data_IF_648326879492
#
_entry.id   IF_648326879492
#
_cell.length_a   1.000
_cell.length_b   1.000
_cell.length_c   1.000
_cell.angle_alpha   90.00
_cell.angle_beta   90.00
_cell.angle_gamma   90.00
#
_symmetry.space_group_name_H-M   'P 1'
#
loop_
_entity.id
_entity.type
_entity.pdbx_description
1 polymer ?
#
# COMPACT_ATOMS: atom_id res chain seq x y z
N UNK A 1 4.99 19.13 4.06
CA UNK A 1 4.51 20.51 2.98
C UNK A 1 6.11 21.03 2.63
N UNK A 2 6.42 20.39 1.55
CA UNK A 2 7.17 21.12 0.45
C UNK A 2 6.98 20.34 -0.60
N UNK A 3 6.81 20.69 -2.08
CA UNK A 3 6.51 22.38 -2.29
C UNK A 3 6.68 21.92 -3.61
N UNK A 4 5.81 22.77 -4.03
CA UNK A 4 4.78 22.41 -6.07
C UNK A 4 5.92 22.54 -6.24
N UNK A 5 7.26 21.98 -6.85
CA UNK A 5 8.07 22.60 -8.47
C UNK A 5 7.24 22.92 -9.28
N UNK A 6 7.54 24.54 -9.76
CA UNK A 6 7.09 24.85 -11.07
C UNK A 6 7.98 24.99 -12.12
N UNK A 7 7.47 24.54 -13.10
CA UNK A 7 9.05 25.45 -14.43
C UNK A 7 9.52 26.27 -14.12
N UNK A 8 10.82 26.33 -13.97
CA UNK A 8 11.61 27.52 -13.87
C UNK A 8 11.80 28.14 -15.09
N UNK A 9 11.33 29.74 -15.00
CA UNK A 9 11.56 31.04 -16.14
C UNK A 9 13.22 30.77 -16.77
N UNK A 10 13.27 30.30 -17.84
CA UNK A 10 14.23 30.42 -18.39
C UNK A 10 14.78 32.04 -19.12
N UNK A 11 16.12 32.91 -18.82
CA UNK A 11 15.80 33.78 -19.43
C UNK A 11 16.30 33.29 -20.73
N UNK A 12 15.85 33.38 -21.60
CA UNK A 12 15.77 33.51 -23.21
C UNK A 12 14.56 32.67 -24.09
N UNK A 13 13.59 31.63 -23.40
CA UNK A 13 12.19 31.19 -23.69
C UNK A 13 11.23 32.79 -24.13
N UNK A 14 11.31 32.75 -25.41
CA UNK A 14 11.05 33.48 -26.26
C UNK A 14 9.39 34.59 -26.11
N UNK A 15 8.59 33.67 -25.37
CA UNK A 15 7.76 34.93 -25.25
C UNK A 15 6.44 34.19 -23.48
N UNK A 16 5.86 35.05 -22.60
CA UNK A 16 5.62 34.98 -21.56
C UNK A 16 4.28 33.57 -21.69
N UNK A 17 3.29 33.75 -23.10
CA UNK A 17 2.53 33.17 -23.37
C UNK A 17 2.65 31.63 -23.51
N UNK A 18 4.24 31.46 -24.30
CA UNK A 18 5.08 30.14 -24.43
C UNK A 18 4.94 29.45 -22.40
N UNK A 19 5.26 29.99 -21.57
CA UNK A 19 5.21 29.68 -20.27
C UNK A 19 4.63 29.46 -19.46
N UNK A 20 3.48 30.77 -20.21
CA UNK A 20 2.41 30.08 -19.25
C UNK A 20 1.31 28.73 -19.79
N UNK A 21 1.80 28.29 -21.24
CA UNK A 21 1.30 27.39 -21.43
C UNK A 21 1.83 26.21 -20.94
N UNK A 22 3.07 25.96 -20.98
CA UNK A 22 4.33 25.17 -20.43
C UNK A 22 4.16 24.89 -19.03
N UNK A 23 3.76 25.73 -17.93
CA UNK A 23 3.11 25.51 -17.03
C UNK A 23 1.70 25.00 -16.56
N UNK A 24 0.79 25.60 -17.58
CA UNK A 24 -0.53 25.31 -17.71
C UNK A 24 -0.47 23.57 -17.98
N UNK A 25 0.15 23.14 -18.99
CA UNK A 25 0.50 21.73 -18.95
C UNK A 25 0.83 20.85 -18.24
N UNK A 26 1.97 21.63 -17.56
CA UNK A 26 2.81 20.74 -16.24
C UNK A 26 1.85 20.19 -15.32
N UNK A 27 1.03 21.34 -15.03
CA UNK A 27 -0.14 21.46 -14.07
C UNK A 27 -1.04 20.24 -14.27
N UNK A 28 -1.66 20.25 -15.51
CA UNK A 28 -2.97 19.45 -16.25
C UNK A 28 -2.05 17.90 -16.01
N UNK A 29 -1.12 17.66 -16.60
CA UNK A 29 -0.54 16.38 -15.92
C UNK A 29 -0.27 15.99 -14.71
N UNK A 30 0.32 16.79 -14.16
CA UNK A 30 0.61 16.68 -12.31
C UNK A 30 -1.09 16.63 -12.07
N UNK A 31 -1.89 16.62 -11.82
CA UNK A 31 -3.36 16.80 -11.50
C UNK A 31 -3.84 15.36 -12.15
N UNK A 32 -4.06 15.36 -13.47
CA UNK A 32 -3.68 13.74 -14.25
C UNK A 32 -3.53 12.75 -13.30
N UNK A 33 -2.24 12.97 -13.22
CA UNK A 33 -1.20 11.59 -12.56
C UNK A 33 -2.27 11.12 -10.56
N UNK A 34 -2.31 12.68 -10.12
CA UNK A 34 -2.96 12.91 -9.05
C UNK A 34 -4.14 12.01 -8.79
N UNK A 35 -4.99 12.29 -9.70
CA UNK A 35 -6.50 11.22 -10.01
C UNK A 35 -6.15 9.68 -9.98
N UNK A 36 -5.34 9.89 -11.12
CA UNK A 36 -5.27 8.10 -11.77
C UNK A 36 -4.88 7.74 -10.27
N UNK A 37 -3.58 8.10 -9.76
CA UNK A 37 -3.04 7.58 -8.24
C UNK A 37 -4.15 7.29 -7.67
N UNK A 38 -4.52 8.41 -6.98
CA UNK A 38 -6.11 8.73 -6.03
C UNK A 38 -7.03 7.29 -6.69
N UNK A 39 -7.38 7.41 -8.11
CA UNK A 39 -8.48 6.09 -8.75
C UNK A 39 -7.92 4.69 -8.52
N UNK A 40 -6.70 4.72 -8.70
CA UNK A 40 -6.29 3.27 -8.66
C UNK A 40 -6.45 2.60 -7.00
N UNK A 41 -5.50 3.67 -6.10
CA UNK A 41 -6.24 3.60 -4.50
C UNK A 41 -7.13 3.16 -4.32
N UNK A 42 -8.42 3.34 -4.66
CA UNK A 42 -9.58 3.45 -4.16
C UNK A 42 -10.04 2.20 -4.75
N UNK A 43 -10.15 1.94 -5.70
CA UNK A 43 -9.92 0.89 -6.84
C UNK A 43 -9.45 -0.68 -5.94
N UNK A 44 -8.19 -0.60 -5.55
CA UNK A 44 -7.64 -1.29 -4.86
C UNK A 44 -7.94 -1.80 -3.86
N UNK A 45 -8.67 -0.50 -2.64
CA UNK A 45 -9.18 -0.77 -1.62
C UNK A 45 -10.28 -1.45 -1.72
N UNK A 46 -11.05 -1.21 -2.72
CA UNK A 46 -12.65 -1.45 -2.83
C UNK A 46 -12.63 -3.30 -3.40
N UNK A 47 -11.19 -3.70 -4.03
CA UNK A 47 -10.83 -4.71 -4.38
C UNK A 47 -10.93 -5.44 -2.65
N UNK A 48 -10.36 -5.32 -2.04
CA UNK A 48 -9.72 -6.14 -0.92
C UNK A 48 -10.64 -5.77 0.13
N UNK A 49 -11.36 -5.07 0.03
CA UNK A 49 -12.93 -4.85 0.98
C UNK A 49 -14.09 -5.91 -0.01
N UNK A 50 -14.09 -6.47 -0.93
CA UNK A 50 -15.11 -7.45 -1.55
C UNK A 50 -14.46 -8.26 -0.96
N UNK A 51 -13.22 -8.45 -1.22
CA UNK A 51 -12.31 -9.79 -0.85
C UNK A 51 -12.06 -10.44 0.61
N UNK A 52 -12.69 -9.67 1.05
CA UNK A 52 -12.32 -9.40 2.98
C UNK A 52 -12.93 -8.86 3.82
N UNK A 53 -14.45 -8.27 3.06
CA UNK A 53 -14.96 -7.13 4.00
C UNK A 53 -15.57 -7.78 5.57
N UNK A 54 -15.85 -9.03 5.73
CA UNK A 54 -16.46 -9.31 6.74
C UNK A 54 -15.02 -9.31 7.43
N UNK A 55 -13.42 -8.76 7.59
CA UNK A 55 -12.77 -9.23 8.48
C UNK A 55 -12.15 -7.18 8.43
N UNK A 56 -12.64 -6.26 8.14
CA UNK A 56 -12.36 -4.91 8.08
C UNK A 56 -12.33 -4.57 9.17
N UNK A 57 -11.40 -4.12 9.51
CA UNK A 57 -10.98 -3.14 10.84
C UNK A 57 -11.63 -1.87 10.90
N UNK A 58 -10.90 -1.36 9.76
CA UNK A 58 -10.59 0.08 9.45
C UNK A 58 -10.09 0.09 8.24
N UNK A 59 -10.19 1.71 7.49
CA UNK A 59 -9.48 2.00 6.40
C UNK A 59 -9.53 3.73 6.19
N UNK A 60 -8.64 3.94 5.27
CA UNK A 60 -8.82 4.97 5.12
C UNK A 60 -9.61 5.88 3.94
N UNK A 61 -10.84 6.06 3.94
CA UNK A 61 -11.36 6.75 3.66
C UNK A 61 -11.47 8.00 2.71
N UNK A 62 -10.34 8.84 2.95
CA UNK A 62 -10.42 9.91 2.21
C UNK A 62 -9.47 9.79 1.29
N UNK A 63 -7.81 9.27 1.82
CA UNK A 63 -6.72 8.66 0.62
C UNK A 63 -6.32 7.61 0.36
N UNK A 64 -7.49 6.64 0.81
CA UNK A 64 -7.12 5.21 0.53
C UNK A 64 -5.79 5.22 0.90
N UNK A 65 -5.01 5.25 1.32
CA UNK A 65 -3.15 4.99 1.86
C UNK A 65 -3.63 4.10 2.94
N UNK A 66 -4.43 3.45 3.35
CA UNK A 66 -4.51 2.41 4.57
C UNK A 66 -5.92 1.69 4.86
N UNK A 67 -5.62 0.40 5.04
CA UNK A 67 -6.19 -0.43 5.30
C UNK A 67 -6.25 -1.76 6.22
N UNK A 68 -6.59 -2.08 6.98
CA UNK A 68 -6.35 -3.33 8.14
C UNK A 68 -7.55 -4.01 8.64
N UNK A 69 -7.50 -5.22 8.39
CA UNK A 69 -8.04 -6.60 8.49
C UNK A 69 -7.75 -7.31 9.77
N UNK A 70 -8.59 -7.53 11.03
CA UNK A 70 -8.63 -9.04 11.25
C UNK A 70 -8.33 -10.41 11.04
N UNK A 71 -7.07 -10.79 10.24
CA UNK A 71 -7.15 -11.99 10.08
C UNK A 71 -6.97 -13.45 10.59
N UNK A 72 -7.74 -14.09 10.40
CA UNK A 72 -8.00 -15.58 11.10
C UNK A 72 -7.20 -16.82 10.21
N UNK A 73 -6.37 -17.37 10.77
CA UNK A 73 -5.79 -18.63 10.36
C UNK A 73 -5.38 -20.08 11.77
N UNK A 74 -5.83 -20.83 11.59
CA UNK A 74 -4.87 -21.90 12.11
C UNK A 74 -5.48 -21.34 13.65
N UNK A 75 -6.70 -20.68 13.67
CA UNK A 75 -6.85 -20.37 15.40
C UNK A 75 -5.68 -19.13 15.83
N UNK A 76 -4.92 -18.61 14.86
CA UNK A 76 -4.48 -17.36 15.66
C UNK A 76 -4.71 -16.56 14.92
N UNK A 77 -5.41 -15.01 15.71
CA UNK A 77 -5.39 -13.95 15.21
C UNK A 77 -4.39 -12.73 14.54
N UNK A 78 -4.61 -12.49 13.24
CA UNK A 78 -3.49 -11.48 13.81
C UNK A 78 -4.00 -9.90 12.98
N UNK A 79 -3.82 -8.58 13.06
CA UNK A 79 -3.99 -7.53 12.50
C UNK A 79 -2.92 -7.66 11.20
N UNK A 80 -4.03 -7.06 10.29
CA UNK A 80 -2.79 -7.09 8.74
C UNK A 80 -3.33 -5.68 8.71
N UNK A 81 -2.13 -4.51 8.48
CA UNK A 81 -2.67 -3.17 7.94
C UNK A 81 -1.74 -3.66 6.36
N UNK A 82 -2.41 -2.98 5.22
CA UNK A 82 -2.01 -3.11 4.17
C UNK A 82 -1.89 -1.30 3.44
N UNK A 83 -0.11 -0.89 4.03
CA UNK A 83 -0.08 0.66 3.62
C UNK A 83 0.15 0.95 2.07
N UNK A 84 -0.80 1.90 1.47
CA UNK A 84 -0.73 2.28 -0.24
C UNK A 84 0.30 3.61 0.15
N UNK A 85 1.40 3.26 -0.02
CA UNK A 85 2.44 4.71 0.02
C UNK A 85 2.94 4.56 -1.36
N UNK A 86 3.46 6.02 -1.42
CA UNK A 86 4.33 6.61 -2.53
C UNK A 86 3.47 6.35 -3.75
N UNK A 87 4.32 5.85 -5.08
CA UNK A 87 3.84 5.97 -6.44
C UNK A 87 3.28 5.31 -7.07
N UNK A 88 1.70 4.14 -5.63
CA UNK A 88 0.89 3.46 -6.38
C UNK A 88 0.45 3.56 -7.61
N UNK A 89 0.55 2.47 -8.65
CA UNK A 89 0.90 1.26 -8.62
C UNK A 89 2.49 0.64 -8.82
N UNK A 90 2.88 1.48 -9.27
CA UNK A 90 4.61 1.50 -9.72
C UNK A 90 5.81 1.01 -8.27
N UNK A 91 4.60 1.29 -7.45
CA UNK A 91 5.52 1.03 -6.04
C UNK A 91 4.70 -0.18 -5.40
N UNK A 92 5.21 -0.88 -4.55
CA UNK A 92 4.09 -2.27 -4.04
C UNK A 92 3.48 -1.85 -2.92
N UNK A 93 2.25 -2.09 -2.50
CA UNK A 93 1.85 -2.04 -0.95
C UNK A 93 2.76 -3.22 -0.05
N UNK A 94 2.96 -1.78 1.56
CA UNK A 94 3.77 -2.92 2.35
C UNK A 94 2.35 -3.88 3.09
N UNK A 95 2.26 -5.10 3.56
CA UNK A 95 1.71 -5.69 4.75
C UNK A 95 2.34 -5.35 5.60
N UNK A 96 1.88 -4.99 7.05
CA UNK A 96 2.53 -4.73 8.39
C UNK A 96 1.45 -5.74 9.20
N UNK A 97 1.84 -6.60 9.63
CA UNK A 97 1.19 -7.99 10.49
C UNK A 97 1.59 -7.82 11.82
N UNK A 98 0.82 -7.69 12.23
CA UNK A 98 0.56 -7.49 13.78
C UNK A 98 0.09 -8.74 15.00
N UNK A 99 0.95 -9.21 15.69
CA UNK A 99 0.25 -10.28 16.81
C UNK A 99 -0.21 -9.43 17.71
N UNK A 100 -1.52 -10.05 17.97
CA UNK A 100 -2.67 -9.73 19.17
C UNK A 100 -2.53 -10.57 20.66
N UNK A 101 -1.28 -11.38 20.20
CA UNK A 101 -0.77 -12.40 21.57
C UNK A 101 0.56 -12.15 21.98
N UNK A 102 1.02 -11.52 21.08
CA UNK A 102 2.64 -11.54 21.85
C UNK A 102 3.55 -10.34 21.49
N UNK A 103 4.29 -10.27 22.28
CA UNK A 103 5.22 -8.84 22.53
C UNK A 103 7.11 -9.35 21.75
N UNK A 104 6.86 -8.49 21.49
CA UNK A 104 8.61 -8.18 21.60
C UNK A 104 9.08 -6.88 21.88
N UNK A 105 9.95 -6.83 22.40
CA UNK A 105 10.35 -5.46 23.24
C UNK A 105 9.19 -4.52 23.80
N UNK A 106 8.22 -5.05 24.42
CA UNK A 106 6.98 -4.01 24.96
C UNK A 106 6.05 -3.84 23.98
N UNK A 107 5.91 -4.01 23.01
CA UNK A 107 5.55 -3.65 21.64
C UNK A 107 4.40 -5.02 21.47
N UNK A 108 3.64 -5.20 20.58
CA UNK A 108 2.76 -6.18 20.17
C UNK A 108 3.94 -6.74 18.97
N UNK A 109 4.50 -7.81 18.76
CA UNK A 109 5.15 -8.29 18.15
C UNK A 109 4.68 -8.42 16.49
N UNK A 110 5.39 -7.29 15.40
CA UNK A 110 5.08 -7.39 14.29
C UNK A 110 6.18 -7.46 13.16
N UNK A 111 5.67 -7.70 12.01
CA UNK A 111 6.27 -8.06 11.09
C UNK A 111 6.05 -6.75 9.70
N UNK A 112 7.20 -6.45 8.82
CA UNK A 112 6.90 -5.37 7.73
C UNK A 112 7.03 -6.63 6.61
N UNK A 113 6.33 -6.78 5.65
CA UNK A 113 6.19 -7.65 4.26
C UNK A 113 6.76 -6.99 3.07
N UNK A 114 7.12 -6.69 1.96
CA UNK A 114 7.88 -6.26 1.00
C UNK A 114 7.54 -7.00 -0.14
N UNK A 115 7.82 -8.59 0.38
CA UNK A 115 8.33 -9.34 -0.69
C UNK A 115 7.58 -10.70 -1.48
N UNK A 116 6.35 -9.97 -0.93
CA UNK A 116 5.48 -11.00 -1.94
C UNK A 116 5.56 -10.48 -3.49
N UNK A 117 4.66 -11.77 -4.27
CA UNK A 117 4.40 -11.05 -5.43
C UNK A 117 3.34 -9.99 -5.69
N UNK A 118 4.29 -9.08 -6.67
CA UNK A 118 3.72 -7.82 -7.19
C UNK A 118 4.10 -7.07 -8.38
N UNK A 119 2.67 -6.99 -9.16
CA UNK A 119 3.10 -6.43 -10.57
C UNK A 119 2.06 -5.25 -10.59
N UNK A 120 2.63 -4.03 -11.13
CA UNK A 120 1.82 -2.56 -11.19
C UNK A 120 0.90 -3.00 -12.43
N UNK A 121 0.82 -3.99 -13.35
CA UNK A 121 -0.07 -4.36 -14.63
C UNK A 121 -1.06 -5.46 -14.23
N UNK A 122 -1.04 -6.04 -12.66
CA UNK A 122 -2.31 -6.89 -12.53
C UNK A 122 -3.78 -5.57 -11.81
N UNK A 123 -5.11 -6.76 -12.31
CA UNK A 123 -6.02 -5.94 -12.06
C UNK A 123 -5.59 -5.51 -10.22
N UNK A 124 -6.93 -4.89 -9.42
CA UNK A 124 -6.81 -4.66 -8.28
C UNK A 124 -7.76 -6.25 -7.26
N UNK A 125 -8.44 -6.69 -8.42
CA UNK A 125 -8.91 -8.53 -8.03
C UNK A 125 -8.02 -9.05 -7.97
N UNK A 126 -7.40 -8.91 -9.10
CA UNK A 126 -6.09 -10.02 -9.38
C UNK A 126 -4.59 -10.18 -8.23
N UNK A 127 -4.82 -8.30 -7.68
CA UNK A 127 -3.58 -8.06 -6.54
C UNK A 127 -4.29 -8.64 -5.48
N UNK A 128 -5.50 -8.70 -4.90
CA UNK A 128 -6.32 -9.36 -4.05
C UNK A 128 -6.24 -10.46 -3.60
N UNK A 129 -6.50 -11.71 -4.97
CA UNK A 129 -6.24 -12.69 -4.88
C UNK A 129 -5.18 -13.39 -4.52
N UNK A 130 -4.01 -12.72 -5.17
CA UNK A 130 -2.91 -12.90 -4.84
C UNK A 130 -2.24 -13.14 -3.57
N UNK A 131 -2.59 -11.59 -3.17
CA UNK A 131 -2.32 -11.37 -1.75
C UNK A 131 -2.92 -12.70 -0.75
N UNK A 132 -4.27 -13.46 -1.18
CA UNK A 132 -5.00 -14.36 -0.15
C UNK A 132 -4.13 -15.55 -0.22
N UNK A 133 -3.26 -15.62 -1.42
CA UNK A 133 -3.08 -17.41 -1.61
C UNK A 133 -1.20 -17.11 -1.27
N UNK A 134 -0.85 -15.51 -1.04
CA UNK A 134 0.04 -15.21 0.11
C UNK A 134 0.51 -15.88 1.41
N UNK A 135 -0.71 -14.77 2.12
CA UNK A 135 -0.94 -14.73 3.22
C UNK A 135 -1.45 -15.91 3.85
N UNK A 136 -1.77 -16.98 3.24
CA UNK A 136 -2.43 -18.35 3.53
C UNK A 136 -0.78 -18.96 3.97
N UNK A 137 0.31 -18.29 3.05
CA UNK A 137 1.72 -19.31 3.62
C UNK A 137 2.28 -18.64 4.74
N UNK A 138 1.79 -16.58 4.63
CA UNK A 138 2.89 -15.96 5.07
C UNK A 138 2.47 -16.22 6.93
N UNK A 139 1.45 -15.71 6.91
CA UNK A 139 0.72 -15.82 8.78
C UNK A 139 1.13 -16.68 9.16
N UNK A 140 1.25 -18.35 8.91
CA UNK A 140 1.54 -19.29 9.83
C UNK A 140 3.25 -19.00 10.32
N UNK A 141 3.57 -18.83 9.50
CA UNK A 141 5.71 -18.23 9.51
C UNK A 141 5.55 -16.88 10.50
N UNK A 142 4.33 -16.19 10.55
CA UNK A 142 4.25 -15.17 11.47
C UNK A 142 4.27 -15.39 12.47
N UNK A 143 3.09 -16.25 12.91
CA UNK A 143 2.65 -17.09 14.21
C UNK A 143 3.69 -17.88 14.87
N UNK A 144 4.80 -18.64 14.10
CA UNK A 144 5.95 -19.55 14.38
C UNK A 144 6.83 -18.18 14.76
N UNK A 145 6.72 -17.54 13.92
CA UNK A 145 8.28 -16.39 14.51
C UNK A 145 8.23 -15.75 15.80
N UNK A 146 6.43 -15.44 16.13
CA UNK A 146 6.08 -14.44 17.15
C UNK A 146 6.34 -15.08 18.27
N UNK A 147 5.49 -16.79 18.27
CA UNK A 147 5.82 -17.36 19.53
C UNK A 147 7.38 -17.98 19.91
N UNK A 148 7.99 -17.93 18.75
CA UNK A 148 9.40 -17.85 19.07
C UNK A 148 10.66 -17.11 19.96
N UNK A 149 9.39 -15.49 19.43
CA UNK A 149 10.09 -14.45 19.72
C UNK A 149 11.35 -13.89 18.80
N UNK A 150 11.19 -14.39 17.35
CA UNK A 150 12.45 -14.62 16.71
C UNK A 150 12.33 -13.11 15.33
N UNK A 151 13.11 -12.66 15.13
CA UNK A 151 12.70 -11.97 13.30
C UNK A 151 11.82 -12.42 12.89
N UNK A 152 10.63 -12.31 12.07
CA UNK A 152 9.43 -12.66 11.34
C UNK A 152 10.96 -13.40 9.90
N UNK A 153 10.75 -13.92 8.98
CA UNK A 153 10.98 -14.58 7.70
C UNK A 153 10.09 -14.61 6.78
N UNK A 154 9.48 -13.95 5.81
CA UNK A 154 9.09 -14.03 4.53
C UNK A 154 8.75 -15.72 3.71
N UNK A 155 7.55 -15.75 3.24
CA UNK A 155 7.77 -16.83 2.33
C UNK A 155 8.95 -16.94 1.07
N UNK A 156 9.97 -16.92 0.89
CA UNK A 156 10.73 -16.94 -0.21
C UNK A 156 9.42 -16.66 -1.58
N UNK A 157 10.12 -16.68 -2.73
CA UNK A 157 9.28 -16.69 -4.08
C UNK A 157 9.29 -17.58 -4.41
#
# INVERSE_FOLDING_TARGET
>A
MSGVKYPSWIDGDECLVSYILAVHGYFNEKIDEIIKSYERRRNYVAAFLSAYGTCVLEYDAEAFSTISFLMQLENFFCILTIEIVGNFPEEQPVFVMKSIYHCFADEPYHAIDDTYPYSPRWSPDEMANRARSYLATAIPKFKMASMKNKPYQPPGL
#
